data_IF_068918280357
#
_entry.id   IF_068918280357
#
_cell.length_a   1.000
_cell.length_b   1.000
_cell.length_c   1.000
_cell.angle_alpha   90.00
_cell.angle_beta   90.00
_cell.angle_gamma   90.00
#
_symmetry.space_group_name_H-M   'P 1'
#
loop_
_entity.id
_entity.type
_entity.pdbx_description
1 polymer ?
#
# COMPACT_ATOMS: atom_id res chain seq x y z
N UNK A 1 -9.14 -32.14 18.48
CA UNK A 1 -8.35 -30.59 17.67
C UNK A 1 -7.63 -31.07 17.89
N UNK A 2 -6.29 -31.40 16.67
CA UNK A 2 -4.48 -31.42 16.58
C UNK A 2 -4.40 -29.75 16.32
N UNK A 3 -4.01 -29.08 17.78
CA UNK A 3 -3.40 -28.05 17.61
C UNK A 3 -1.83 -28.14 16.55
N UNK A 4 -1.93 -27.67 15.63
CA UNK A 4 -0.92 -26.80 15.15
C UNK A 4 0.20 -26.33 15.97
N UNK A 5 0.77 -26.96 16.85
CA UNK A 5 2.03 -26.48 18.11
C UNK A 5 3.10 -26.01 16.95
N UNK A 6 3.33 -24.83 16.77
CA UNK A 6 4.62 -24.26 16.08
C UNK A 6 5.68 -24.32 16.76
N UNK A 7 5.79 -26.39 17.07
CA UNK A 7 7.31 -26.63 17.25
C UNK A 7 7.93 -25.73 16.43
N UNK A 8 9.11 -24.84 17.22
CA UNK A 8 10.58 -24.46 16.67
C UNK A 8 11.46 -25.91 15.80
N UNK A 9 10.71 -25.96 14.66
CA UNK A 9 10.74 -26.51 13.52
C UNK A 9 11.79 -25.50 12.84
N UNK A 10 12.86 -26.15 12.78
CA UNK A 10 13.85 -25.20 12.12
C UNK A 10 13.65 -25.60 10.62
N UNK A 11 12.73 -26.28 9.81
CA UNK A 11 12.09 -26.14 8.69
C UNK A 11 11.45 -25.56 8.60
N UNK A 12 10.26 -25.20 9.27
CA UNK A 12 9.16 -24.21 8.83
C UNK A 12 9.75 -22.64 8.87
N UNK A 13 10.74 -22.74 9.67
CA UNK A 13 11.08 -21.02 9.66
C UNK A 13 12.05 -20.76 8.50
N UNK A 14 12.86 -21.64 8.24
CA UNK A 14 13.57 -21.93 7.03
C UNK A 14 12.71 -21.44 5.81
N UNK A 15 11.47 -22.50 5.62
CA UNK A 15 10.89 -21.53 4.63
C UNK A 15 9.88 -21.19 4.41
N UNK A 16 9.65 -20.17 5.57
CA UNK A 16 8.96 -18.98 5.62
C UNK A 16 10.08 -17.78 4.83
N UNK A 17 11.42 -18.10 5.88
CA UNK A 17 12.56 -17.09 5.38
C UNK A 17 13.66 -17.39 4.02
N UNK A 18 12.52 -17.77 3.08
CA UNK A 18 13.21 -18.29 2.15
C UNK A 18 13.96 -17.29 0.96
N UNK A 19 15.01 -17.10 0.26
CA UNK A 19 15.31 -15.66 -0.33
C UNK A 19 14.44 -15.30 -1.35
N UNK A 20 13.48 -15.72 -1.83
CA UNK A 20 12.36 -15.56 -2.41
C UNK A 20 11.39 -14.46 -1.57
N UNK A 21 11.24 -14.77 -0.10
CA UNK A 21 10.30 -13.76 0.46
C UNK A 21 10.92 -12.97 1.04
N UNK A 22 12.44 -13.27 1.44
CA UNK A 22 13.02 -11.69 1.77
C UNK A 22 13.28 -10.98 0.61
N UNK A 23 13.54 -11.30 -0.73
CA UNK A 23 14.21 -10.35 -1.75
C UNK A 23 12.36 -9.66 -2.22
N UNK A 24 11.57 -10.19 -1.79
CA UNK A 24 10.21 -9.75 -1.78
C UNK A 24 9.57 -8.73 -0.91
N UNK A 25 10.24 -9.00 0.36
CA UNK A 25 9.95 -8.16 1.57
C UNK A 25 10.98 -7.01 1.65
N UNK A 26 12.40 -6.85 0.99
CA UNK A 26 12.94 -5.74 0.68
C UNK A 26 12.90 -4.84 -0.98
N UNK A 27 12.16 -6.12 -1.60
CA UNK A 27 11.43 -5.11 -2.37
C UNK A 27 10.15 -4.04 -2.01
N UNK A 28 9.37 -4.76 -1.20
CA UNK A 28 8.18 -3.75 -1.05
C UNK A 28 8.31 -2.40 0.30
N UNK A 29 9.93 -3.61 1.08
CA UNK A 29 10.64 -2.11 1.68
C UNK A 29 11.04 -0.58 1.23
N UNK A 30 11.65 -1.28 0.03
CA UNK A 30 12.20 0.00 -1.05
C UNK A 30 11.03 0.91 -1.59
N UNK A 31 9.91 0.55 -1.72
CA UNK A 31 9.34 0.68 -2.57
C UNK A 31 8.16 1.85 -1.51
N UNK A 32 7.79 1.33 -0.11
CA UNK A 32 7.50 2.14 1.17
C UNK A 32 8.42 3.14 1.44
N UNK A 33 9.53 3.03 1.33
CA UNK A 33 10.72 3.68 1.69
C UNK A 33 10.34 4.95 0.52
N UNK A 34 10.92 4.83 -0.80
CA UNK A 34 10.28 5.73 -1.51
C UNK A 34 8.98 6.78 -1.28
N UNK A 35 7.82 5.87 -1.03
CA UNK A 35 6.55 6.72 -1.40
C UNK A 35 6.45 7.17 -0.17
N UNK A 36 7.19 7.09 0.83
CA UNK A 36 6.97 8.53 2.15
C UNK A 36 7.99 9.16 2.02
N UNK A 37 9.01 8.76 1.32
CA UNK A 37 10.22 9.81 1.45
C UNK A 37 10.01 10.98 0.68
N UNK A 38 9.09 10.91 -0.72
CA UNK A 38 8.61 12.26 -1.28
C UNK A 38 7.55 12.87 -0.92
N UNK A 39 6.55 12.15 0.27
CA UNK A 39 5.71 12.66 1.19
C UNK A 39 6.62 13.99 2.33
N UNK A 40 7.92 13.62 2.53
CA UNK A 40 8.46 14.41 2.96
C UNK A 40 9.29 15.18 2.65
N UNK A 41 9.89 14.78 1.73
CA UNK A 41 10.34 15.67 0.52
C UNK A 41 9.93 16.75 -0.54
N UNK A 42 8.94 16.94 -0.35
CA UNK A 42 8.48 17.91 -1.32
C UNK A 42 8.60 19.20 -0.92
N UNK A 43 8.34 19.46 0.43
CA UNK A 43 8.52 20.60 0.86
C UNK A 43 9.50 21.15 0.96
N UNK A 44 10.53 20.35 1.31
CA UNK A 44 12.15 21.24 1.31
C UNK A 44 12.65 21.08 -0.35
N UNK A 45 12.39 19.97 -0.97
CA UNK A 45 12.73 20.18 -2.32
C UNK A 45 12.05 21.06 -3.28
N UNK A 46 10.95 21.66 -3.32
CA UNK A 46 10.29 22.74 -3.73
C UNK A 46 10.42 24.26 -3.19
N UNK A 47 11.34 24.21 -1.93
CA UNK A 47 11.80 25.81 -1.36
C UNK A 47 12.90 25.68 -1.86
N UNK A 48 13.92 24.76 -2.21
CA UNK A 48 15.03 24.73 -2.28
C UNK A 48 15.33 25.12 -4.23
N UNK A 49 14.06 24.99 -5.30
CA UNK A 49 13.46 24.91 -6.19
C UNK A 49 13.10 26.99 -6.58
N UNK A 50 12.79 27.36 -5.28
CA UNK A 50 12.39 28.69 -5.36
C UNK A 50 11.02 28.98 -4.97
N UNK A 51 10.18 27.86 -4.76
CA UNK A 51 9.00 28.09 -5.06
C UNK A 51 8.20 27.95 -2.94
N UNK A 52 7.35 29.01 -2.93
CA UNK A 52 6.71 29.43 -1.91
C UNK A 52 5.33 29.83 -2.26
N UNK A 53 4.52 29.79 -0.80
CA UNK A 53 2.99 30.60 -1.10
C UNK A 53 2.12 29.24 -1.50
N UNK A 54 1.33 29.64 -2.67
CA UNK A 54 0.41 28.82 -3.20
C UNK A 54 0.83 28.05 -4.44
N UNK A 55 1.94 28.46 -4.73
CA UNK A 55 2.90 27.92 -5.76
C UNK A 55 3.88 26.47 -5.30
N UNK A 56 3.95 26.62 -4.04
CA UNK A 56 4.34 25.28 -3.74
C UNK A 56 3.59 24.29 -3.24
N UNK A 57 2.80 24.92 -2.87
CA UNK A 57 1.14 23.92 -2.67
C UNK A 57 0.71 23.40 -3.64
N UNK A 58 0.22 24.01 -5.07
CA UNK A 58 -0.20 23.83 -6.35
C UNK A 58 0.95 22.77 -6.99
N UNK A 59 2.26 22.94 -7.29
CA UNK A 59 3.51 22.27 -7.04
C UNK A 59 3.67 20.83 -6.76
N UNK A 60 3.42 20.97 -5.50
CA UNK A 60 3.39 20.02 -4.30
C UNK A 60 2.17 18.72 -4.96
N UNK A 61 1.13 19.10 -5.22
CA UNK A 61 -0.08 18.59 -5.70
C UNK A 61 -0.02 17.79 -6.76
N UNK A 62 0.49 18.75 -7.75
CA UNK A 62 1.61 18.37 -8.95
C UNK A 62 2.09 16.96 -8.75
N UNK A 63 3.10 17.06 -8.45
CA UNK A 63 4.30 16.16 -8.13
C UNK A 63 3.68 14.74 -7.60
N UNK A 64 2.58 14.82 -6.40
CA UNK A 64 2.03 13.95 -6.27
C UNK A 64 0.99 13.02 -7.04
N UNK A 65 -0.05 13.97 -7.68
CA UNK A 65 -0.74 13.68 -8.27
C UNK A 65 -0.15 12.83 -9.68
N UNK A 66 1.23 13.43 -10.34
CA UNK A 66 2.30 12.08 -11.31
C UNK A 66 2.54 11.09 -10.87
N UNK A 67 2.92 11.17 -9.45
CA UNK A 67 3.34 9.95 -9.09
C UNK A 67 1.90 8.97 -9.11
N UNK A 68 0.89 9.01 -8.42
CA UNK A 68 -0.24 8.51 -8.11
C UNK A 68 -0.41 7.85 -9.43
N UNK A 69 -0.78 8.95 -10.48
CA UNK A 69 -1.15 8.48 -12.29
C UNK A 69 -0.05 7.76 -12.29
N UNK A 70 1.18 7.95 -11.89
CA UNK A 70 2.39 6.57 -12.70
C UNK A 70 1.82 5.48 -12.18
N UNK A 71 1.71 5.12 -10.83
CA UNK A 71 1.26 4.12 -9.94
C UNK A 71 -0.03 3.59 -10.53
N UNK A 72 -0.92 4.10 -10.96
CA UNK A 72 -2.27 3.43 -11.61
C UNK A 72 -2.12 2.61 -13.34
N UNK A 73 -1.06 3.41 -13.63
CA UNK A 73 -0.98 3.37 -14.90
C UNK A 73 -0.20 1.90 -14.70
N UNK A 74 1.28 1.64 -14.02
CA UNK A 74 2.41 0.75 -13.80
C UNK A 74 1.55 -0.17 -12.82
N UNK A 75 0.62 -0.26 -12.55
CA UNK A 75 -0.47 -1.22 -11.59
C UNK A 75 -1.18 -2.10 -12.86
N UNK A 76 -1.96 -1.17 -13.36
CA UNK A 76 -2.23 -1.85 -14.65
C UNK A 76 -1.17 -2.84 -16.03
N UNK A 77 -0.23 -1.90 -16.45
CA UNK A 77 1.07 -2.05 -17.06
C UNK A 77 1.74 -3.64 -16.62
N UNK A 78 2.27 -3.71 -14.75
CA UNK A 78 3.11 -4.96 -14.59
C UNK A 78 2.46 -5.46 -14.20
N UNK A 79 1.12 -5.53 -14.03
CA UNK A 79 0.07 -6.46 -13.62
C UNK A 79 0.09 -7.61 -14.90
N UNK A 80 -0.36 -6.83 -15.80
CA UNK A 80 -0.35 -7.58 -16.98
C UNK A 80 1.27 -7.91 -17.38
N UNK A 81 1.70 -7.89 -17.39
CA UNK A 81 3.35 -8.10 -17.60
C UNK A 81 3.54 -9.09 -16.38
N UNK A 82 3.01 -9.69 -15.43
CA UNK A 82 3.37 -10.20 -14.89
C UNK A 82 2.99 -11.53 -14.70
N UNK A 83 1.35 -11.50 -15.49
CA UNK A 83 0.45 -12.55 -15.55
C UNK A 83 1.27 -13.21 -17.23
N UNK A 84 1.62 -12.39 -18.06
CA UNK A 84 2.04 -12.50 -19.13
C UNK A 84 3.76 -13.26 -19.29
N UNK A 85 4.50 -12.60 -19.11
CA UNK A 85 5.95 -12.96 -19.01
C UNK A 85 6.15 -13.55 -17.89
N UNK A 86 5.83 -13.23 -16.51
CA UNK A 86 6.35 -13.83 -15.23
C UNK A 86 6.61 -12.70 -14.26
N UNK A 87 6.73 -13.48 -13.28
CA UNK A 87 6.46 -12.99 -11.98
C UNK A 87 7.67 -12.14 -12.01
N UNK A 88 9.44 -12.74 -12.12
CA UNK A 88 10.35 -12.72 -12.14
C UNK A 88 10.49 -11.20 -12.99
N UNK A 89 9.79 -11.23 -13.98
CA UNK A 89 9.76 -10.70 -14.88
C UNK A 89 9.68 -9.14 -14.82
N UNK A 90 8.33 -9.18 -13.87
CA UNK A 90 7.54 -7.88 -13.70
C UNK A 90 8.04 -7.23 -12.46
N UNK A 91 9.29 -8.21 -11.87
CA UNK A 91 9.76 -7.81 -10.44
C UNK A 91 11.18 -6.98 -10.93
N UNK A 92 11.68 -7.30 -11.66
CA UNK A 92 13.02 -7.04 -12.49
C UNK A 92 12.65 -5.44 -13.27
N UNK A 93 11.30 -5.85 -14.02
CA UNK A 93 10.78 -4.32 -14.62
C UNK A 93 10.58 -2.95 -14.01
N UNK A 94 9.92 -3.53 -12.84
CA UNK A 94 9.57 -2.62 -12.20
C UNK A 94 10.65 -1.80 -11.38
N UNK A 95 11.87 -2.65 -10.75
CA UNK A 95 12.89 -2.00 -9.75
C UNK A 95 13.65 -1.28 -10.21
N UNK A 96 13.96 -1.92 -11.69
CA UNK A 96 15.41 -1.08 -12.78
C UNK A 96 14.21 0.29 -12.69
N UNK A 97 12.91 0.54 -13.50
CA UNK A 97 12.40 1.93 -13.64
C UNK A 97 12.54 2.59 -13.19
N UNK A 98 11.84 2.44 -11.78
CA UNK A 98 11.95 3.34 -10.19
C UNK A 98 13.45 3.65 -9.87
N UNK A 99 14.19 2.68 -10.34
CA UNK A 99 15.50 3.07 -9.10
C UNK A 99 16.38 4.44 -10.10
N UNK A 100 16.00 3.62 -11.49
CA UNK A 100 16.52 4.93 -12.81
C UNK A 100 15.97 6.07 -12.45
N UNK A 101 14.74 5.96 -11.99
CA UNK A 101 13.80 7.76 -12.17
C UNK A 101 13.90 8.23 -10.51
N UNK A 102 14.48 7.82 -9.63
CA UNK A 102 14.38 7.91 -8.26
C UNK A 102 16.17 8.93 -8.25
N UNK A 103 17.11 7.96 -9.25
CA UNK A 103 18.61 8.64 -9.07
C UNK A 103 18.10 9.65 -10.38
N UNK A 104 17.46 10.16 -11.31
CA UNK A 104 17.26 10.75 -12.16
C UNK A 104 16.74 12.29 -11.39
N UNK A 105 15.34 11.66 -10.70
CA UNK A 105 15.38 12.81 -9.47
C UNK A 105 16.07 13.25 -8.73
N UNK A 106 16.61 12.27 -8.45
CA UNK A 106 17.89 13.71 -7.40
C UNK A 106 19.11 14.58 -8.22
N UNK A 107 18.91 14.21 -9.58
CA UNK A 107 19.39 15.78 -10.39
C UNK A 107 18.70 16.53 -11.07
N UNK A 108 17.83 16.76 -10.45
CA UNK A 108 17.06 17.57 -10.86
C UNK A 108 16.78 18.98 -10.06
N UNK A 109 17.70 20.01 -10.69
CA UNK A 109 17.78 21.22 -10.05
C UNK A 109 16.37 22.22 -9.68
N UNK A 110 15.64 22.54 -11.39
CA UNK A 110 15.21 23.80 -11.39
C UNK A 110 13.96 23.70 -12.15
N UNK A 111 13.50 22.31 -13.04
CA UNK A 111 12.58 22.26 -13.36
C UNK A 111 11.62 21.10 -13.25
N UNK A 112 10.61 21.90 -12.73
CA UNK A 112 9.21 21.58 -12.03
C UNK A 112 8.57 20.06 -13.18
N UNK A 113 8.67 20.47 -14.29
CA UNK A 113 8.27 19.60 -15.29
C UNK A 113 9.29 18.61 -15.41
N UNK A 114 10.41 18.24 -15.42
CA UNK A 114 11.14 16.85 -15.20
C UNK A 114 11.30 16.37 -14.02
N UNK A 115 11.11 17.27 -12.66
CA UNK A 115 10.63 16.53 -11.43
C UNK A 115 9.15 15.49 -11.70
N UNK A 116 8.34 16.33 -12.29
CA UNK A 116 6.89 15.91 -12.40
C UNK A 116 7.18 14.70 -13.20
N UNK A 117 8.30 14.51 -14.45
CA UNK A 117 8.14 13.34 -15.53
C UNK A 117 8.57 12.20 -14.72
N UNK A 118 10.02 12.62 -14.13
CA UNK A 118 10.91 11.74 -13.19
C UNK A 118 9.72 10.96 -11.73
N UNK A 119 8.89 11.88 -11.04
CA UNK A 119 7.62 11.26 -10.30
C UNK A 119 6.53 10.35 -11.21
N UNK A 120 6.70 10.81 -12.19
CA UNK A 120 5.34 9.82 -12.94
C UNK A 120 6.28 8.48 -13.57
N UNK A 121 7.52 8.64 -13.82
CA UNK A 121 7.93 7.49 -13.58
C UNK A 121 8.63 6.42 -12.67
N UNK A 122 9.02 7.03 -11.75
CA UNK A 122 9.37 6.54 -10.20
C UNK A 122 7.79 5.77 -9.85
N UNK A 123 6.59 6.67 -10.14
CA UNK A 123 5.64 5.70 -9.44
C UNK A 123 4.62 5.03 -10.72
N UNK A 124 5.41 5.24 -11.44
CA UNK A 124 4.61 4.07 -13.04
C UNK A 124 5.99 2.46 -12.06
N UNK A 125 7.20 2.68 -11.97
CA UNK A 125 7.55 1.71 -11.50
C UNK A 125 7.27 1.01 -10.09
N UNK A 126 7.27 2.08 -9.20
CA UNK A 126 7.11 1.33 -7.82
C UNK A 126 5.32 0.55 -8.16
N UNK A 127 4.66 0.58 -8.94
CA UNK A 127 3.21 -0.09 -8.60
C UNK A 127 3.71 -1.69 -8.81
N UNK A 128 4.80 -1.95 -9.35
CA UNK A 128 4.98 -3.71 -9.63
C UNK A 128 5.54 -4.38 -8.29
N UNK A 129 5.94 -3.64 -7.50
CA UNK A 129 6.56 -4.56 -6.26
C UNK A 129 5.63 -4.72 -5.31
N UNK A 130 4.69 -4.53 -5.02
CA UNK A 130 3.71 -5.00 -4.02
C UNK A 130 3.43 -6.45 -4.30
N UNK A 131 2.81 -6.29 -5.56
CA UNK A 131 1.51 -7.12 -6.04
C UNK A 131 2.24 -8.21 -6.88
N UNK A 132 3.82 -8.19 -7.23
CA UNK A 132 4.42 -9.00 -7.86
C UNK A 132 5.24 -9.91 -7.06
N UNK A 133 5.64 -9.39 -5.44
CA UNK A 133 6.05 -9.84 -4.35
C UNK A 133 5.10 -10.94 -3.82
N UNK A 134 4.21 -10.47 -3.30
CA UNK A 134 2.56 -11.46 -3.13
C UNK A 134 2.43 -12.40 -4.12
N UNK A 135 2.22 -12.20 -5.09
CA UNK A 135 2.04 -12.97 -6.39
C UNK A 135 2.94 -14.26 -5.70
N UNK A 136 4.38 -13.71 -6.09
CA UNK A 136 5.14 -15.07 -6.46
C UNK A 136 4.86 -15.35 -5.01
N UNK A 137 5.01 -14.84 -3.95
CA UNK A 137 5.35 -15.78 -2.78
C UNK A 137 4.31 -16.67 -2.36
N UNK A 138 3.00 -16.66 -2.81
CA UNK A 138 1.65 -17.25 -2.90
C UNK A 138 1.39 -18.47 -3.56
N UNK A 139 2.37 -18.36 -4.64
CA UNK A 139 2.62 -19.20 -5.64
C UNK A 139 3.64 -20.31 -5.66
N UNK A 140 4.49 -20.00 -4.67
CA UNK A 140 5.58 -20.88 -4.59
C UNK A 140 6.07 -21.30 -2.98
N UNK A 141 4.83 -20.58 -1.92
CA UNK A 141 5.08 -21.23 -0.42
C UNK A 141 3.67 -22.37 -0.38
N UNK A 142 3.75 -23.56 -0.41
CA UNK A 142 2.98 -24.34 0.62
C UNK A 142 1.37 -23.33 1.30
N UNK A 143 0.12 -23.80 0.91
CA UNK A 143 -1.06 -23.26 1.64
C UNK A 143 -1.07 -22.42 2.98
N UNK A 144 -0.15 -23.79 3.87
CA UNK A 144 -0.45 -23.41 5.24
C UNK A 144 0.57 -22.50 5.71
N UNK A 145 1.61 -22.03 4.75
CA UNK A 145 2.69 -20.75 4.74
C UNK A 145 2.36 -19.74 4.18
N UNK A 146 1.61 -19.53 2.96
CA UNK A 146 1.58 -18.63 2.66
C UNK A 146 1.34 -16.97 2.72
N UNK A 147 0.38 -17.03 4.35
CA UNK A 147 -0.12 -16.21 4.99
C UNK A 147 1.15 -15.58 5.79
N UNK A 148 2.37 -16.56 6.52
CA UNK A 148 2.91 -16.38 7.13
C UNK A 148 4.01 -15.15 6.07
N UNK A 149 4.36 -15.86 4.72
CA UNK A 149 4.96 -15.47 3.68
C UNK A 149 5.07 -14.10 3.79
N UNK A 150 3.61 -13.39 3.11
CA UNK A 150 2.33 -12.32 3.08
C UNK A 150 3.12 -11.40 3.83
N UNK A 151 2.65 -11.86 5.28
CA UNK A 151 3.08 -11.31 6.00
C UNK A 151 4.12 -10.92 6.48
N UNK A 152 5.35 -11.29 6.68
CA UNK A 152 6.81 -11.03 6.19
C UNK A 152 6.86 -9.88 5.16
N UNK A 153 6.68 -9.90 4.06
CA UNK A 153 6.50 -9.15 2.94
C UNK A 153 5.95 -7.67 3.52
N UNK A 154 4.60 -7.85 3.65
CA UNK A 154 3.86 -6.49 4.10
C UNK A 154 4.89 -5.95 4.96
N UNK A 155 5.01 -6.57 6.78
CA UNK A 155 5.31 -5.76 7.75
C UNK A 155 6.90 -5.47 7.73
N UNK A 156 7.57 -6.21 6.89
CA UNK A 156 8.99 -5.53 6.90
C UNK A 156 8.60 -4.70 5.18
N UNK A 157 8.05 -4.50 4.28
CA UNK A 157 7.51 -3.68 3.45
C UNK A 157 7.01 -2.23 4.29
N UNK A 158 6.44 -2.52 5.01
CA UNK A 158 5.93 -1.29 5.74
C UNK A 158 6.85 -0.31 6.27
N UNK A 159 7.45 -0.77 7.27
CA UNK A 159 8.62 -0.49 7.93
C UNK A 159 9.76 0.30 6.80
N UNK A 160 9.46 -0.28 5.94
CA UNK A 160 10.50 1.26 4.40
C UNK A 160 9.98 2.87 4.89
N UNK A 161 8.95 3.06 5.24
CA UNK A 161 7.96 3.90 5.21
C UNK A 161 8.81 4.47 7.20
N UNK A 162 9.50 4.15 7.74
CA UNK A 162 10.10 4.35 8.93
C UNK A 162 11.57 4.77 9.05
N UNK A 163 12.34 4.17 8.25
CA UNK A 163 13.37 4.47 7.65
C UNK A 163 13.44 5.51 6.69
N UNK A 164 12.91 6.05 5.80
CA UNK A 164 12.74 6.69 4.84
C UNK A 164 11.98 7.94 5.53
N UNK A 165 11.28 8.12 6.73
CA UNK A 165 11.49 9.19 7.61
C UNK A 165 12.59 9.77 8.21
N UNK A 166 13.21 8.64 8.87
CA UNK A 166 14.76 9.11 9.59
C UNK A 166 15.71 8.98 8.52
N UNK A 167 16.15 8.56 7.17
CA UNK A 167 16.98 9.65 6.56
C UNK A 167 16.53 10.49 5.76
N UNK A 168 15.45 10.84 5.58
CA UNK A 168 14.97 12.56 5.06
C UNK A 168 15.22 13.56 6.17
N UNK A 169 15.09 13.14 7.40
CA UNK A 169 15.15 14.06 8.57
C UNK A 169 16.89 14.25 8.55
N UNK A 170 18.24 13.42 8.00
CA UNK A 170 19.80 13.45 8.35
C UNK A 170 20.29 14.15 7.20
N UNK A 171 19.19 13.64 6.25
CA UNK A 171 20.28 14.03 4.66
C UNK A 171 19.55 15.47 3.83
N UNK A 172 20.05 15.97 2.83
CA UNK A 172 19.57 16.84 1.55
C UNK A 172 18.57 15.85 0.80
N UNK A 173 17.87 16.65 -0.03
CA UNK A 173 16.27 15.83 -0.66
C UNK A 173 17.13 15.06 -1.95
N UNK A 174 18.19 15.49 -2.60
CA UNK A 174 19.32 14.71 -3.60
C UNK A 174 19.75 13.85 -3.13
N UNK A 175 20.16 13.42 -2.30
CA UNK A 175 21.10 12.42 -1.04
C UNK A 175 20.06 11.17 -0.83
N UNK A 176 18.77 11.89 -0.43
CA UNK A 176 17.77 10.71 0.26
C UNK A 176 16.99 10.23 -1.28
N UNK A 177 16.95 10.67 -2.41
CA UNK A 177 16.98 9.93 -3.71
C UNK A 177 17.52 9.51 -4.19
N UNK A 178 19.08 9.29 -4.16
CA UNK A 178 20.10 8.65 -4.55
C UNK A 178 20.31 7.46 -3.48
N UNK A 179 19.99 7.56 -2.34
CA UNK A 179 19.72 6.62 -1.30
C UNK A 179 18.87 5.76 -1.97
N UNK A 180 17.50 5.86 -2.54
CA UNK A 180 16.96 5.24 -2.53
C UNK A 180 17.00 4.61 -3.59
N UNK A 181 17.57 4.90 -4.91
CA UNK A 181 17.39 4.66 -6.35
C UNK A 181 18.91 3.79 -5.96
N UNK A 182 20.08 4.05 -5.36
CA UNK A 182 20.84 2.57 -4.80
C UNK A 182 20.29 1.37 -3.90
N UNK A 183 19.39 1.56 -3.20
CA UNK A 183 19.01 0.55 -2.88
C UNK A 183 18.04 -0.46 -3.44
N UNK A 184 17.54 0.49 -4.59
CA UNK A 184 16.76 -0.24 -5.61
C UNK A 184 17.77 -1.01 -6.60
N UNK A 185 19.14 -0.26 -6.88
CA UNK A 185 19.82 -1.24 -7.51
C UNK A 185 20.44 -2.29 -7.10
N UNK A 186 20.95 -2.05 -5.78
CA UNK A 186 21.32 -2.94 -4.83
C UNK A 186 20.50 -4.36 -4.88
N UNK A 187 19.33 -4.13 -4.70
CA UNK A 187 18.01 -5.23 -4.50
C UNK A 187 17.51 -5.73 -6.27
N UNK A 188 18.19 -4.85 -7.25
CA UNK A 188 17.85 -5.55 -8.21
C UNK A 188 19.13 -6.60 -8.51
N UNK A 189 20.39 -6.64 -7.71
CA UNK A 189 21.28 -7.90 -7.77
C UNK A 189 20.83 -8.60 -7.05
N UNK A 190 20.48 -8.58 -5.80
CA UNK A 190 19.91 -9.88 -5.12
C UNK A 190 18.71 -10.76 -5.96
N UNK A 191 18.07 -10.06 -6.93
CA UNK A 191 17.21 -10.65 -7.39
C UNK A 191 17.54 -11.97 -8.35
N UNK A 192 18.59 -11.38 -9.16
CA UNK A 192 19.63 -12.50 -9.82
C UNK A 192 19.09 -14.18 -9.16
N UNK A 193 19.12 -14.30 -8.19
CA UNK A 193 19.38 -15.74 -7.83
C UNK A 193 17.69 -15.97 -7.45
N UNK A 194 16.31 -15.22 -7.58
CA UNK A 194 15.18 -15.48 -7.65
C UNK A 194 14.69 -15.90 -8.56
N UNK A 195 13.83 -17.81 -8.91
CA UNK A 195 13.17 -18.19 -9.39
C UNK A 195 11.99 -17.73 -9.85
N UNK A 196 11.39 -18.20 -11.19
CA UNK A 196 10.10 -18.08 -11.75
C UNK A 196 9.26 -19.00 -10.56
N UNK A 197 7.69 -18.94 -10.53
CA UNK A 197 6.75 -19.73 -9.99
C UNK A 197 6.92 -20.72 -10.69
N UNK A 198 6.40 -21.98 -10.39
CA UNK A 198 6.20 -23.14 -10.78
C UNK A 198 4.80 -23.47 -11.37
N UNK A 199 3.97 -22.55 -10.96
CA UNK A 199 2.16 -22.67 -11.25
C UNK A 199 2.67 -21.49 -12.60
N UNK A 200 2.96 -20.25 -12.44
CA UNK A 200 3.32 -19.91 -13.41
C UNK A 200 3.64 -20.85 -14.89
N UNK A 201 4.74 -21.11 -14.80
CA UNK A 201 5.72 -22.18 -15.32
C UNK A 201 4.66 -23.21 -15.74
N UNK A 202 3.81 -24.08 -14.67
CA UNK A 202 2.58 -24.65 -15.61
C UNK A 202 2.04 -24.20 -16.57
N UNK A 203 1.19 -23.13 -16.32
CA UNK A 203 -0.28 -22.21 -16.82
C UNK A 203 0.98 -22.57 -18.37
N UNK A 204 2.30 -21.24 -18.53
CA UNK A 204 2.51 -21.25 -19.87
C UNK A 204 2.78 -22.50 -20.55
N UNK A 205 3.28 -23.95 -19.57
CA UNK A 205 3.72 -24.76 -20.73
C UNK A 205 1.76 -25.79 -20.82
N UNK A 206 0.79 -25.14 -20.63
CA UNK A 206 -0.33 -25.68 -20.77
C UNK A 206 -1.33 -25.28 -22.29
N UNK A 207 -2.40 -25.20 -22.53
CA UNK A 207 -2.82 -25.14 -24.27
C UNK A 207 -2.73 -23.75 -24.13
N UNK A 208 -2.67 -23.24 -25.79
CA UNK A 208 -2.44 -22.12 -26.17
C UNK A 208 -3.73 -20.87 -26.19
N UNK A 209 -5.13 -21.68 -25.51
CA UNK A 209 -6.28 -20.58 -25.87
C UNK A 209 -6.29 -20.05 -24.12
N UNK A 210 -5.39 -20.19 -23.08
CA UNK A 210 -5.71 -19.72 -21.85
C UNK A 210 -5.55 -18.97 -21.86
N UNK A 211 -6.23 -17.52 -21.75
CA UNK A 211 -5.83 -15.85 -22.01
C UNK A 211 -5.25 -15.51 -20.37
N UNK A 212 -4.19 -15.12 -20.41
CA UNK A 212 -3.22 -14.51 -19.85
C UNK A 212 -2.94 -13.09 -19.38
N UNK A 213 -3.41 -12.13 -18.82
CA UNK A 213 -2.96 -11.10 -18.11
C UNK A 213 -3.58 -10.31 -19.21
N UNK A 214 -5.31 -10.43 -18.86
CA UNK A 214 -6.25 -9.99 -19.94
C UNK A 214 -6.97 -8.82 -18.67
N UNK A 215 -6.31 -7.78 -18.14
CA UNK A 215 -7.02 -6.80 -17.42
C UNK A 215 -8.66 -6.79 -17.79
N UNK A 216 -9.28 -6.70 -18.79
CA UNK A 216 -10.56 -6.56 -19.29
C UNK A 216 -11.50 -7.69 -18.82
N UNK A 217 -10.86 -8.47 -18.38
CA UNK A 217 -11.47 -9.79 -18.15
C UNK A 217 -12.02 -9.63 -16.81
N UNK A 218 -11.52 -8.96 -16.21
CA UNK A 218 -11.98 -8.27 -14.80
C UNK A 218 -13.64 -7.56 -14.79
N UNK A 219 -13.67 -7.24 -16.16
CA UNK A 219 -15.15 -6.39 -16.35
C UNK A 219 -16.21 -7.78 -17.76
N UNK A 220 -15.83 -8.70 -17.58
CA UNK A 220 -17.21 -9.80 -18.58
C UNK A 220 -17.68 -10.20 -17.89
N UNK A 221 -17.68 -10.69 -16.11
CA UNK A 221 -18.57 -11.21 -15.47
C UNK A 221 -18.90 -9.95 -14.66
N UNK A 222 -20.32 -9.72 -14.33
CA UNK A 222 -20.83 -9.17 -12.68
C UNK A 222 -19.75 -9.75 -11.37
N UNK A 223 -20.19 -10.99 -11.78
CA UNK A 223 -19.70 -11.55 -9.94
C UNK A 223 -18.08 -11.27 -10.28
N UNK A 224 -17.43 -11.21 -11.44
CA UNK A 224 -16.01 -10.68 -11.17
C UNK A 224 -15.31 -9.60 -11.11
N UNK A 225 -16.31 -8.86 -11.29
CA UNK A 225 -16.27 -7.03 -11.14
C UNK A 225 -16.36 -7.33 -10.05
N UNK A 226 -17.92 -7.50 -9.28
CA UNK A 226 -17.65 -7.16 -8.32
C UNK A 226 -17.11 -7.74 -7.49
N UNK A 227 -16.43 -9.04 -7.21
CA UNK A 227 -15.27 -9.23 -6.89
C UNK A 227 -14.37 -8.31 -6.49
N UNK A 228 -13.46 -7.68 -7.71
CA UNK A 228 -12.97 -6.71 -7.96
C UNK A 228 -12.68 -5.83 -7.32
N UNK A 229 -13.79 -5.23 -7.35
CA UNK A 229 -14.63 -4.11 -6.82
C UNK A 229 -14.20 -3.80 -5.27
N UNK A 230 -15.09 -4.83 -4.94
CA UNK A 230 -14.96 -5.55 -3.24
C UNK A 230 -13.77 -5.57 -2.74
N UNK A 231 -12.44 -5.81 -3.42
CA UNK A 231 -11.12 -5.46 -3.19
C UNK A 231 -10.27 -4.89 -2.79
N UNK A 232 -11.13 -3.71 -3.68
CA UNK A 232 -10.39 -2.51 -3.73
C UNK A 232 -11.31 -1.41 -2.81
N UNK A 233 -12.38 -1.44 -2.52
CA UNK A 233 -13.02 -0.81 -1.77
C UNK A 233 -12.83 -1.43 -0.32
N UNK A 234 -12.72 -2.04 0.06
CA UNK A 234 -12.01 -2.96 1.50
C UNK A 234 -10.76 -2.44 1.98
N UNK A 235 -10.05 -1.83 1.16
CA UNK A 235 -8.55 -1.35 1.58
C UNK A 235 -8.87 0.66 1.55
N UNK A 236 -10.20 1.22 1.63
CA UNK A 236 -9.93 2.82 1.30
C UNK A 236 -9.86 2.95 2.95
N UNK A 237 -10.40 2.66 3.98
CA UNK A 237 -10.09 3.00 5.29
C UNK A 237 -8.83 3.43 5.48
N UNK A 238 -7.99 2.30 5.34
CA UNK A 238 -6.10 2.74 4.84
C UNK A 238 -5.74 4.21 4.57
N UNK A 239 -6.22 4.31 3.20
CA UNK A 239 -5.86 4.90 2.53
C UNK A 239 -6.68 6.89 3.11
N UNK A 240 -8.18 6.67 3.69
CA UNK A 240 -8.43 7.65 4.04
C UNK A 240 -7.72 7.82 5.63
N UNK A 241 -7.50 7.38 6.33
CA UNK A 241 -6.08 7.74 7.62
C UNK A 241 -5.07 8.20 7.30
N UNK A 242 -4.46 7.86 6.33
CA UNK A 242 -3.14 8.29 5.70
C UNK A 242 -2.90 9.22 4.74
N UNK A 243 -4.05 9.54 4.13
CA UNK A 243 -4.29 10.49 3.15
C UNK A 243 -5.07 12.09 3.59
N UNK A 244 -6.21 11.78 4.83
CA UNK A 244 -6.87 12.55 5.21
C UNK A 244 -6.27 12.62 6.35
N UNK A 245 -6.97 11.63 7.60
CA UNK A 245 -6.74 11.88 9.31
C UNK A 245 -4.94 12.67 9.42
N UNK A 246 -4.32 11.93 8.70
CA UNK A 246 -2.55 11.84 9.11
C UNK A 246 -2.37 13.17 8.35
N UNK A 247 -2.57 13.05 7.33
CA UNK A 247 -1.84 14.34 5.72
C UNK A 247 -2.19 15.68 6.54
N UNK A 248 -3.96 15.77 6.77
CA UNK A 248 -3.82 17.07 7.53
C UNK A 248 -3.75 16.90 8.66
N UNK A 249 -3.46 16.41 9.52
CA UNK A 249 -3.71 16.49 10.97
C UNK A 249 -3.35 17.62 11.91
N UNK A 250 -2.22 18.87 11.21
CA UNK A 250 -2.79 20.02 11.88
C UNK A 250 -3.90 20.61 11.91
N UNK A 251 -4.64 20.62 10.32
CA UNK A 251 -5.75 21.74 10.18
C UNK A 251 -6.98 20.87 11.21
N UNK A 252 -6.57 19.53 11.43
CA UNK A 252 -8.09 18.99 12.50
C UNK A 252 -7.76 19.03 13.86
N UNK A 253 -6.37 18.86 14.29
CA UNK A 253 -5.77 19.44 15.63
C UNK A 253 -6.15 20.56 16.09
N UNK A 254 -6.01 21.55 14.90
CA UNK A 254 -6.04 23.22 15.37
C UNK A 254 -7.67 22.92 15.60
N UNK A 255 -8.49 22.33 14.88
CA UNK A 255 -10.11 22.47 15.02
C UNK A 255 -10.52 21.75 16.45
N UNK A 256 -9.57 20.74 16.58
CA UNK A 256 -10.03 20.10 18.26
C UNK A 256 -9.59 20.53 19.32
N UNK A 257 -8.34 21.93 19.26
CA UNK A 257 -7.52 22.38 20.01
C UNK A 257 -6.59 21.42 20.97
N UNK A 258 -6.08 20.91 20.12
CA UNK A 258 -4.69 19.86 20.15
C UNK A 258 -3.79 20.81 19.57
N UNK A 259 -2.71 21.50 20.49
CA UNK A 259 -1.29 21.85 20.26
C UNK A 259 -0.28 21.46 19.77
N UNK A 260 0.95 21.61 18.91
CA UNK A 260 2.03 21.12 18.81
C UNK A 260 2.22 19.85 17.72
N UNK A 261 1.14 19.06 17.31
CA UNK A 261 1.29 18.61 16.08
C UNK A 261 1.88 18.49 14.85
N UNK A 262 3.07 17.88 14.65
CA UNK A 262 3.14 17.57 13.32
C UNK A 262 3.22 16.63 12.61
N UNK A 263 2.92 16.66 11.15
CA UNK A 263 2.90 15.63 10.52
C UNK A 263 3.60 14.30 10.05
N UNK A 264 4.79 14.99 10.08
CA UNK A 264 5.99 14.07 9.98
C UNK A 264 6.08 13.10 11.25
N UNK A 265 5.64 12.88 12.78
CA UNK A 265 5.65 12.83 13.31
C UNK A 265 4.42 11.91 13.16
N UNK A 266 2.69 12.07 12.79
CA UNK A 266 1.84 11.77 13.17
C UNK A 266 2.22 11.00 12.10
N UNK A 267 2.48 10.56 11.07
CA UNK A 267 2.60 10.22 10.17
C UNK A 267 4.17 8.49 10.55
N UNK A 268 4.73 9.11 10.86
CA UNK A 268 6.04 8.06 11.87
C UNK A 268 5.21 7.38 12.70
N UNK A 269 4.23 7.28 13.74
CA UNK A 269 3.18 6.60 14.87
C UNK A 269 2.52 5.77 14.02
N UNK A 270 1.68 6.43 12.88
CA UNK A 270 0.74 5.82 11.88
C UNK A 270 1.57 4.62 10.88
N UNK A 271 2.74 4.73 10.85
CA UNK A 271 3.25 3.71 9.92
C UNK A 271 3.89 2.65 10.93
N UNK A 272 4.34 2.84 11.95
CA UNK A 272 4.57 2.49 13.07
C UNK A 272 3.74 1.22 13.77
N UNK A 273 2.41 2.11 13.52
CA UNK A 273 1.34 1.29 14.27
C UNK A 273 0.70 0.00 12.77
N UNK A 274 0.99 0.72 12.06
CA UNK A 274 0.24 -0.34 10.62
C UNK A 274 1.43 -1.22 10.58
N UNK A 275 2.84 -1.14 11.02
CA UNK A 275 3.75 -2.08 10.97
C UNK A 275 3.09 -3.34 11.83
N UNK A 276 2.93 -2.85 13.33
CA UNK A 276 2.09 -3.82 14.02
C UNK A 276 1.24 -4.19 13.69
N UNK A 277 0.21 -3.40 13.62
CA UNK A 277 -0.87 -4.34 13.12
C UNK A 277 -0.78 -5.48 12.04
N UNK A 278 -0.13 -4.98 11.05
CA UNK A 278 0.09 -5.70 9.83
C UNK A 278 0.54 -6.91 9.96
N UNK A 279 1.34 -6.75 11.08
CA UNK A 279 2.47 -8.75 11.85
C UNK A 279 0.85 -9.24 12.70
N UNK A 280 0.28 -8.58 13.64
CA UNK A 280 -0.77 -9.00 14.17
C UNK A 280 -1.70 -9.57 13.50
N UNK A 281 -2.25 -8.62 12.30
CA UNK A 281 -3.14 -9.50 11.28
C UNK A 281 -2.76 -10.74 10.71
N UNK A 282 -1.94 -10.49 9.70
CA UNK A 282 -1.38 -11.90 9.84
C UNK A 282 -1.14 -12.80 10.29
N UNK A 283 -0.38 -12.59 11.70
CA UNK A 283 -0.58 -13.56 12.65
C UNK A 283 -1.86 -14.35 12.91
N UNK A 284 -3.01 -13.73 13.36
CA UNK A 284 -3.95 -13.49 13.35
C UNK A 284 -4.93 -14.38 12.47
N UNK A 285 -4.55 -13.66 11.28
CA UNK A 285 -5.33 -14.69 10.21
C UNK A 285 -4.90 -16.32 9.75
N UNK A 286 -3.88 -17.01 10.51
CA UNK A 286 -3.45 -17.87 10.72
C UNK A 286 -3.85 -18.83 11.92
N UNK A 287 -3.84 -18.22 12.98
CA UNK A 287 -4.04 -18.57 14.44
C UNK A 287 -5.70 -19.15 14.08
N UNK A 288 -6.54 -17.90 13.41
CA UNK A 288 -7.77 -18.04 13.59
C UNK A 288 -8.42 -19.04 12.35
N UNK A 289 -7.30 -18.77 11.46
CA UNK A 289 -7.43 -19.65 10.08
C UNK A 289 -8.99 -19.15 8.99
N UNK A 290 -9.03 -18.00 9.21
CA UNK A 290 -9.75 -17.03 8.29
C UNK A 290 -9.27 -15.67 8.55
N UNK A 291 -9.19 -15.45 6.95
CA UNK A 291 -8.71 -13.90 6.64
C UNK A 291 -9.85 -12.97 6.92
N UNK A 292 -10.87 -13.90 6.26
CA UNK A 292 -12.37 -12.81 6.30
C UNK A 292 -12.40 -12.28 7.96
N UNK A 293 -12.59 -13.48 9.21
CA UNK A 293 -12.90 -12.89 10.25
C UNK A 293 -11.80 -11.82 10.94
N UNK A 294 -10.70 -11.85 10.72
CA UNK A 294 -9.83 -11.21 11.44
C UNK A 294 -9.71 -9.77 10.75
N UNK A 295 -10.15 -9.86 9.26
CA UNK A 295 -10.39 -8.55 8.46
C UNK A 295 -11.72 -7.81 9.02
N UNK A 296 -12.60 -8.16 9.84
CA UNK A 296 -13.51 -7.75 10.26
C UNK A 296 -13.50 -7.33 11.76
N UNK A 297 -12.13 -8.02 12.47
CA UNK A 297 -12.31 -7.54 13.36
C UNK A 297 -10.89 -5.90 13.54
N UNK A 298 -10.35 -5.78 12.38
CA UNK A 298 -9.42 -5.20 12.57
C UNK A 298 -10.14 -3.90 11.56
N UNK A 299 -11.58 -4.14 11.20
CA UNK A 299 -12.34 -2.87 10.41
C UNK A 299 -12.64 -2.31 11.86
N UNK A 300 -13.40 -3.21 12.80
CA UNK A 300 -14.17 -2.53 13.90
C UNK A 300 -13.43 -1.86 14.70
N UNK A 301 -12.26 -2.93 14.65
CA UNK A 301 -11.52 -1.80 15.82
C UNK A 301 -10.55 -0.33 14.69
N UNK A 302 -10.54 -0.29 13.33
CA UNK A 302 -10.16 1.21 13.07
C UNK A 302 -11.40 1.87 12.88
N UNK A 303 -12.52 1.29 13.51
CA UNK A 303 -13.43 2.61 13.00
C UNK A 303 -13.95 2.81 14.95
N UNK A 304 -13.74 2.24 15.57
CA UNK A 304 -13.19 2.53 16.93
C UNK A 304 -12.10 3.28 17.33
N UNK A 305 -10.72 3.44 16.44
CA UNK A 305 -9.65 4.05 16.58
C UNK A 305 -10.07 5.61 15.93
N UNK A 306 -10.86 5.31 14.72
CA UNK A 306 -11.33 6.41 14.19
C UNK A 306 -12.56 7.43 15.11
N UNK A 307 -13.19 6.88 15.64
CA UNK A 307 -14.23 7.76 16.82
C UNK A 307 -12.62 8.08 18.10
N UNK A 308 -12.42 7.43 18.26
CA UNK A 308 -11.15 8.26 19.43
C UNK A 308 -10.00 9.29 18.90
N UNK A 309 -9.92 8.77 18.00
CA UNK A 309 -9.63 10.45 17.04
C UNK A 309 -10.37 11.59 16.82
N UNK A 310 -11.08 11.15 16.82
CA UNK A 310 -12.47 12.69 16.87
C UNK A 310 -12.59 12.86 18.32
N UNK A 311 -12.29 12.06 19.10
CA UNK A 311 -12.74 12.51 20.48
C UNK A 311 -11.28 12.90 21.19
N UNK A 312 -10.38 12.93 20.85
CA UNK A 312 -9.39 13.43 21.55
C UNK A 312 -9.04 15.25 21.75
N UNK A 313 -10.01 15.67 21.67
CA UNK A 313 -10.31 17.07 21.08
C UNK A 313 -10.14 17.88 22.91
N UNK A 314 -9.05 18.90 22.70
CA UNK A 314 -8.62 19.45 24.08
C UNK A 314 -7.38 18.47 25.11
N UNK A 315 -7.37 17.23 24.20
CA UNK A 315 -6.50 16.45 25.37
C UNK A 315 -4.58 17.00 24.44
N UNK A 316 -3.73 15.98 24.94
CA UNK A 316 -2.68 16.26 24.82
C UNK A 316 -1.94 15.85 23.23
N UNK A 317 -0.98 16.68 22.88
CA UNK A 317 -0.34 16.04 21.40
C UNK A 317 0.39 14.17 21.81
N UNK A 318 0.71 14.18 22.83
CA UNK A 318 1.54 12.76 23.25
C UNK A 318 0.00 12.19 23.60
N UNK A 319 -1.11 12.06 23.75
CA UNK A 319 -2.87 11.41 23.54
C UNK A 319 -3.22 11.24 22.34
N UNK A 320 -2.55 12.17 21.26
CA UNK A 320 -3.01 12.00 19.91
C UNK A 320 -1.81 11.73 19.34
N UNK A 321 -0.91 11.18 19.54
CA UNK A 321 0.28 10.11 18.33
C UNK A 321 -0.05 9.02 19.20
N UNK A 322 -0.80 8.80 20.50
CA UNK A 322 -1.05 7.14 20.83
C UNK A 322 -2.15 7.07 19.91
N UNK A 323 -2.87 7.60 20.11
CA UNK A 323 -4.38 7.03 19.45
C UNK A 323 -4.54 7.48 17.67
N UNK A 324 -3.07 7.75 17.19
CA UNK A 324 -2.85 7.95 15.70
C UNK A 324 -1.49 6.11 15.62
N UNK A 325 -0.99 6.14 16.85
CA UNK A 325 -0.27 4.87 16.29
C UNK A 325 -1.38 3.74 16.59
N UNK A 326 -2.43 3.85 17.27
CA UNK A 326 -3.32 2.88 17.44
C UNK A 326 -4.11 2.63 16.33
N UNK A 327 -4.56 3.82 15.48
CA UNK A 327 -5.30 3.86 14.41
C UNK A 327 -4.69 3.34 13.08
N UNK A 328 -3.30 3.40 13.09
CA UNK A 328 -2.11 2.79 12.54
C UNK A 328 -2.62 1.15 12.47
N UNK A 329 -2.41 1.12 13.69
CA UNK A 329 -2.42 -0.75 14.01
C UNK A 329 -3.64 -1.59 13.75
N UNK A 330 -4.81 -0.36 13.73
CA UNK A 330 -6.21 -0.66 13.03
C UNK A 330 -6.00 -1.24 11.50
N UNK A 331 -5.60 -0.22 10.78
CA UNK A 331 -4.72 -0.06 9.05
C UNK A 331 -3.82 -1.31 9.07
N UNK A 332 -3.22 -1.69 9.77
CA UNK A 332 -2.61 -2.86 9.26
C UNK A 332 -3.09 -4.40 8.58
N UNK A 333 -4.37 -4.13 8.86
CA UNK A 333 -5.34 -5.14 7.84
C UNK A 333 -4.79 -5.36 6.61
N UNK A 334 -3.91 -4.24 6.05
CA UNK A 334 -3.28 -4.30 4.80
C UNK A 334 -2.53 -5.62 4.56
N UNK A 335 -1.99 -5.94 5.63
CA UNK A 335 -1.42 -7.45 4.75
C UNK A 335 -2.32 -8.57 4.53
N UNK A 336 -3.43 -8.88 5.43
CA UNK A 336 -4.08 -9.66 4.73
C UNK A 336 -5.19 -9.05 3.78
N UNK A 337 -5.41 -7.83 3.55
CA UNK A 337 -6.25 -7.51 2.53
C UNK A 337 -5.42 -7.65 0.81
N UNK A 338 -3.88 -7.51 0.75
CA UNK A 338 -3.53 -7.82 -0.73
C UNK A 338 -3.15 -9.12 -0.34
N UNK A 339 -3.52 -9.81 0.64
CA UNK A 339 -3.73 -10.98 0.34
C UNK A 339 -4.72 -11.83 -0.14
N UNK A 340 -6.00 -11.34 0.39
CA UNK A 340 -7.28 -11.48 -0.06
C UNK A 340 -7.13 -11.52 -1.38
N UNK A 341 -7.16 -9.94 -1.97
CA UNK A 341 -7.12 -9.70 -3.33
C UNK A 341 -6.40 -10.72 -4.36
N UNK A 342 -4.78 -10.99 -3.94
CA UNK A 342 -4.32 -12.16 -4.73
C UNK A 342 -4.88 -13.67 -4.77
N UNK A 343 -5.38 -13.70 -3.66
CA UNK A 343 -6.19 -15.55 -3.27
C UNK A 343 -7.36 -15.44 -3.83
N UNK A 344 -7.98 -14.58 -4.15
CA UNK A 344 -9.30 -14.57 -4.71
C UNK A 344 -9.90 -14.35 -6.25
N UNK A 345 -8.73 -14.67 -6.98
CA UNK A 345 -8.48 -14.77 -8.48
C UNK A 345 -7.22 -15.82 -9.24
N UNK A 346 -7.55 -16.19 -10.17
CA UNK A 346 -7.01 -17.87 -10.58
C UNK A 346 -5.10 -16.82 -11.52
N UNK A 347 -4.90 -18.10 -11.35
CA UNK A 347 -3.17 -17.94 -11.73
C UNK A 347 -3.11 -17.04 -12.89
N UNK A 348 -4.11 -16.90 -14.13
CA UNK A 348 -3.97 -16.00 -15.31
C UNK A 348 -4.15 -15.02 -15.00
N UNK A 349 -5.30 -14.07 -13.99
CA UNK A 349 -4.84 -12.80 -13.91
C UNK A 349 -4.36 -12.54 -12.22
N UNK A 350 -3.98 -13.40 -11.90
CA UNK A 350 -3.31 -13.34 -10.29
C UNK A 350 -2.66 -12.12 -10.08
N UNK A 351 -1.53 -11.80 -10.97
CA UNK A 351 -0.69 -10.68 -11.07
C UNK A 351 -1.36 -9.75 -11.20
N UNK A 352 -2.23 -9.19 -12.37
CA UNK A 352 -3.29 -8.34 -12.44
C UNK A 352 -3.47 -7.83 -11.66
N UNK A 353 -4.47 -8.59 -10.33
CA UNK A 353 -5.18 -8.16 -9.58
C UNK A 353 -4.49 -7.50 -8.33
N UNK A 354 -3.20 -8.51 -8.15
CA UNK A 354 -2.66 -8.27 -7.14
C UNK A 354 -1.76 -7.26 -6.93
N UNK A 355 -1.32 -6.56 -8.09
CA UNK A 355 -0.93 -5.11 -8.43
C UNK A 355 -1.91 -4.08 -8.74
N UNK A 356 -3.01 -4.57 -9.54
CA UNK A 356 -4.03 -3.16 -9.68
C UNK A 356 -4.56 -2.89 -8.31
N UNK A 357 -5.09 -3.58 -7.74
CA UNK A 357 -6.18 -3.78 -6.40
C UNK A 357 -5.48 -2.24 -5.39
N UNK A 358 -4.06 -2.70 -5.11
CA UNK A 358 -3.20 -2.24 -3.84
C UNK A 358 -3.09 -0.16 -4.34
N UNK A 359 -2.85 -0.42 -5.89
CA UNK A 359 -2.84 1.05 -6.73
C UNK A 359 -3.92 1.42 -6.80
N UNK A 360 -4.99 1.32 -6.90
CA UNK A 360 -6.22 1.94 -7.10
C UNK A 360 -6.91 2.31 -5.88
N UNK A 361 -6.23 1.68 -4.62
CA UNK A 361 -6.34 1.98 -3.40
C UNK A 361 -5.66 3.10 -3.02
N UNK A 362 -4.60 3.15 -3.17
CA UNK A 362 -3.57 4.44 -3.22
C UNK A 362 -3.95 5.79 -4.04
N UNK A 363 -4.76 5.29 -5.18
CA UNK A 363 -4.70 6.11 -6.46
C UNK A 363 -6.32 6.52 -5.79
N UNK A 364 -7.05 5.88 -4.79
CA UNK A 364 -8.57 6.43 -4.47
C UNK A 364 -8.13 7.70 -3.38
N UNK A 365 -6.98 7.97 -2.94
CA UNK A 365 -6.59 9.17 -2.06
C UNK A 365 -6.89 10.56 -2.79
N UNK A 366 -6.77 10.70 -4.20
CA UNK A 366 -6.73 11.34 -4.32
C UNK A 366 -8.49 12.28 -4.83
N UNK A 367 -9.59 11.30 -4.74
CA UNK A 367 -10.79 11.42 -4.44
C UNK A 367 -11.06 11.64 -3.05
N UNK A 368 -10.60 10.87 -1.91
CA UNK A 368 -10.69 11.45 -0.91
C UNK A 368 -10.65 12.25 -0.36
N UNK A 369 -9.29 13.09 -0.98
CA UNK A 369 -8.70 14.40 -0.34
C UNK A 369 -9.74 14.84 -1.04
N UNK A 370 -9.73 14.79 -2.28
CA UNK A 370 -10.89 16.34 -2.99
C UNK A 370 -12.09 16.31 -2.01
N UNK A 371 -12.73 14.88 -1.97
CA UNK A 371 -14.01 14.89 -1.12
C UNK A 371 -13.72 15.76 0.50
N UNK A 372 -13.04 15.58 1.02
CA UNK A 372 -12.41 16.30 2.27
C UNK A 372 -12.48 17.44 2.31
N UNK A 373 -11.52 18.36 1.07
CA UNK A 373 -11.72 19.75 0.71
C UNK A 373 -12.79 20.62 0.51
N UNK A 374 -13.06 19.37 -0.48
CA UNK A 374 -14.76 20.12 -1.16
C UNK A 374 -15.53 20.33 0.29
N UNK A 375 -16.19 18.98 0.85
CA UNK A 375 -16.47 19.23 2.12
C UNK A 375 -16.60 20.31 3.28
N UNK A 376 -15.28 20.59 3.42
CA UNK A 376 -14.54 21.71 4.52
C UNK A 376 -15.06 22.60 4.02
N UNK A 377 -15.63 23.11 2.64
CA UNK A 377 -15.76 24.39 2.22
C UNK A 377 -16.90 24.59 2.42
N UNK A 378 -17.63 23.32 2.16
CA UNK A 378 -18.87 23.64 2.22
C UNK A 378 -19.51 24.54 3.24
N UNK A 379 -20.67 25.69 2.74
CA UNK A 379 -21.39 26.38 3.52
C UNK A 379 -22.33 25.60 4.28
N UNK A 380 -22.97 26.04 5.46
CA UNK A 380 -24.04 25.85 6.47
C UNK A 380 -24.62 27.17 7.48
N UNK A 381 -25.45 26.62 8.01
CA UNK A 381 -26.32 28.14 8.86
C UNK A 381 -25.47 28.19 9.84
N UNK A 382 -24.20 27.76 10.26
CA UNK A 382 -23.20 28.52 10.95
C UNK A 382 -22.08 28.59 10.98
N UNK A 383 -21.90 28.87 9.43
CA UNK A 383 -20.53 29.02 8.79
C UNK A 383 -20.26 27.69 7.80
N UNK A 384 -18.68 27.34 7.47
CA UNK A 384 -18.07 26.55 6.87
C UNK A 384 -18.26 24.70 7.72
N UNK A 385 -18.57 23.87 7.33
CA UNK A 385 -18.27 22.39 7.89
C UNK A 385 -17.55 22.13 8.36
N UNK A 386 -15.81 22.61 8.26
CA UNK A 386 -14.92 22.94 8.83
C UNK A 386 -13.88 21.31 8.56
N UNK A 387 -13.24 21.49 9.44
CA UNK A 387 -11.73 19.81 9.13
C UNK A 387 -12.83 19.08 9.80
N UNK A 388 -12.86 18.90 11.11
CA UNK A 388 -13.42 17.78 11.76
C UNK A 388 -14.54 17.04 11.27
N UNK A 389 -15.57 18.00 10.91
CA UNK A 389 -16.92 16.99 10.60
C UNK A 389 -16.55 16.54 8.61
N UNK A 390 -15.93 17.09 8.40
CA UNK A 390 -15.18 16.56 6.78
C UNK A 390 -14.72 15.27 6.84
N UNK A 391 -13.80 15.75 7.48
CA UNK A 391 -12.75 14.11 7.96
C UNK A 391 -13.85 13.39 8.48
N UNK A 392 -14.75 12.99 9.48
CA UNK A 392 -15.63 12.19 9.74
C UNK A 392 -16.46 11.81 8.71
N UNK A 393 -17.31 12.71 8.01
CA UNK A 393 -17.95 12.00 7.07
C UNK A 393 -17.30 11.21 5.98
N UNK A 394 -16.07 11.61 5.00
CA UNK A 394 -15.36 11.08 4.52
C UNK A 394 -14.72 9.67 5.58
N UNK A 395 -14.33 9.43 6.44
CA UNK A 395 -13.79 8.39 7.10
C UNK A 395 -15.05 7.38 7.33
N UNK A 396 -15.99 7.68 7.59
CA UNK A 396 -17.55 7.30 8.23
C UNK A 396 -17.73 6.53 6.61
N UNK A 397 -18.10 7.43 5.62
CA UNK A 397 -18.41 6.34 4.36
C UNK A 397 -17.73 5.58 3.90
N UNK A 398 -15.82 5.78 3.99
CA UNK A 398 -15.06 4.59 3.78
C UNK A 398 -15.10 3.47 4.27
N UNK A 399 -15.57 3.77 5.50
CA UNK A 399 -15.91 2.35 6.73
C UNK A 399 -17.01 1.53 6.59
N UNK A 400 -18.41 2.75 5.83
CA UNK A 400 -19.37 1.79 5.60
C UNK A 400 -18.82 1.03 4.57
N UNK A 401 -18.37 1.63 3.13
CA UNK A 401 -18.35 1.21 2.13
C UNK A 401 -17.12 -0.36 2.12
N UNK A 402 -16.00 0.17 3.14
CA UNK A 402 -15.53 -1.33 3.66
C UNK A 402 -16.22 -1.92 4.46
N UNK A 403 -17.21 -2.20 5.06
CA UNK A 403 -18.13 -2.72 6.20
C UNK A 403 -18.63 -3.42 4.40
N UNK A 404 -19.62 -3.09 3.84
CA UNK A 404 -20.27 -3.39 2.48
C UNK A 404 -19.40 -4.67 1.84
N UNK A 405 -18.12 -3.99 1.24
CA UNK A 405 -17.05 -4.62 0.11
C UNK A 405 -16.89 -6.09 1.29
N UNK A 406 -16.30 -6.17 2.46
CA UNK A 406 -15.68 -7.09 3.41
C UNK A 406 -17.43 -8.25 3.44
N UNK A 407 -18.32 -7.80 3.40
CA UNK A 407 -19.63 -8.54 3.45
C UNK A 407 -19.87 -9.78 2.24
N UNK A 408 -19.51 -9.03 1.23
CA UNK A 408 -19.18 -10.20 0.00
C UNK A 408 -18.24 -10.66 -0.48
N UNK A 409 -16.75 -10.19 0.45
CA UNK A 409 -15.85 -11.37 -0.08
C UNK A 409 -15.80 -12.98 0.39
N UNK A 410 -15.48 -13.65 -0.47
CA UNK A 410 -14.68 -15.16 0.05
C UNK A 410 -13.80 -15.18 1.16
N UNK A 411 -13.91 -16.32 1.99
CA UNK A 411 -13.09 -16.47 2.60
C UNK A 411 -12.03 -17.72 1.71
N UNK A 412 -10.68 -17.51 1.78
CA UNK A 412 -9.50 -17.67 1.16
C UNK A 412 -8.09 -18.51 1.84
N UNK A 413 -8.59 -18.36 3.64
CA UNK A 413 -7.26 -19.20 3.80
C UNK A 413 -7.80 -20.54 3.41
N UNK A 414 -6.51 -21.30 3.34
CA UNK A 414 -6.71 -22.80 2.63
C UNK A 414 -7.20 -22.81 1.05
N UNK A 415 -7.14 -22.01 0.67
CA UNK A 415 -8.19 -22.29 -1.00
C UNK A 415 -6.61 -22.20 -2.03
N UNK A 416 -7.74 -23.67 -2.69
CA UNK A 416 -6.41 -23.83 -3.90
C UNK A 416 -6.32 -22.47 -4.26
N UNK A 417 -5.41 -22.57 -5.52
CA UNK A 417 -5.05 -21.10 -6.04
C UNK A 417 -4.47 -21.93 -7.29
N UNK A 418 -4.87 -23.20 -7.46
CA UNK A 418 -4.13 -23.62 -8.93
C UNK A 418 -5.25 -24.32 -9.76
N UNK A 419 -6.07 -22.43 -10.27
CA UNK A 419 -7.01 -22.51 -10.77
C UNK A 419 -6.71 -21.66 -12.05
N UNK A 420 -7.35 -21.72 -13.05
CA UNK A 420 -8.14 -20.38 -14.21
C UNK A 420 -8.67 -20.07 -14.23
N UNK A 421 -9.16 -18.65 -14.51
CA UNK A 421 -10.82 -18.08 -14.59
C UNK A 421 -10.91 -17.98 -15.92
N UNK A 422 -12.13 -18.41 -16.12
CA UNK A 422 -13.08 -18.67 -17.40
C UNK A 422 -12.93 -17.51 -18.20
N UNK A 423 -12.55 -17.40 -19.47
CA UNK A 423 -12.70 -16.66 -20.57
C UNK A 423 -14.38 -15.69 -20.37
#
# INVERSE_FOLDING_TARGET
MPGFKMKNNPSVLRQILQPIVIVGALGYFVDVYDLILFAILRVPSLKSMGFSGDALVSNGVLLLNMQMIGMLAGGIFFGILGDRVGRVALLFGSILLYSVANIANGFVESSIVAYAVWRFIAGFGLAGELGGGITLVTEVLPKELRGYGTTVISTVGVFGAVIGGLVAQKVDWHTAYFIGGGLGLVLLVLRLSVAESHMFQKLKAGPADVSSGNFLMLFTSLDRFMKYVRCILVGLPLWCIVGVLVAFSPEITTALHIQGVKVAQAISFCYLGITFGGFASGYFSQLLRSRRKVLFAFLVFTTLMMVAYFLCAGQSDGTFYLVVLLLGAGAGYWTIFVTIAAEQFGTNIRATVATTVPNFVRGATVLLTSSFQFLKSCKTDGGTLGSVASAAIVGGACMLIAFWAWSGLEETHDKDLDYIEPV
#
